data_IF_321473816595
#
_entry.id   IF_321473816595
#
_cell.length_a   1.000
_cell.length_b   1.000
_cell.length_c   1.000
_cell.angle_alpha   90.00
_cell.angle_beta   90.00
_cell.angle_gamma   90.00
#
_symmetry.space_group_name_H-M   'P 1'
#
loop_
_entity.id
_entity.type
_entity.pdbx_description
1 polymer ?
#
# COMPACT_ATOMS: atom_id res chain seq x y z
N UNK A 1 0.31 9.48 21.87
CA UNK A 1 0.09 9.37 20.86
C UNK A 1 0.69 10.12 19.33
N UNK A 2 1.06 9.63 18.45
CA UNK A 2 2.05 10.52 17.63
C UNK A 2 1.58 9.99 16.43
N UNK A 3 1.40 10.96 15.31
CA UNK A 3 0.79 10.69 13.85
C UNK A 3 1.80 11.64 13.51
N UNK A 4 2.29 10.34 12.04
CA UNK A 4 3.54 10.32 10.57
C UNK A 4 2.63 10.86 9.78
N UNK A 5 2.34 11.68 9.05
CA UNK A 5 2.70 11.74 7.64
C UNK A 5 3.62 10.73 6.70
N UNK A 6 3.84 10.07 5.59
CA UNK A 6 4.31 9.54 4.75
C UNK A 6 4.20 9.13 3.46
N UNK A 7 4.99 9.37 2.22
CA UNK A 7 4.72 8.78 0.77
C UNK A 7 5.59 8.17 0.36
N UNK A 8 5.74 6.65 1.04
CA UNK A 8 6.46 5.43 0.10
C UNK A 8 5.98 5.54 -1.28
N UNK A 9 7.06 5.73 -1.65
CA UNK A 9 7.14 5.00 -3.23
C UNK A 9 7.61 3.86 -3.58
N UNK A 10 7.03 3.15 -4.79
CA UNK A 10 7.24 1.86 -5.47
C UNK A 10 7.68 2.01 -6.76
N UNK A 11 8.86 1.67 -7.12
CA UNK A 11 9.11 1.16 -8.78
C UNK A 11 8.89 -0.71 -8.82
N UNK A 12 7.88 -0.90 -9.63
CA UNK A 12 7.65 -2.11 -10.12
C UNK A 12 8.62 -2.60 -10.77
N UNK A 13 9.78 -3.43 -10.30
CA UNK A 13 10.72 -3.57 -11.42
C UNK A 13 10.92 -4.45 -11.93
N UNK A 14 9.72 -5.89 -10.98
CA UNK A 14 9.09 -7.21 -11.37
C UNK A 14 7.95 -7.49 -11.60
N UNK A 15 7.35 -9.14 -12.21
CA UNK A 15 7.27 -9.41 -11.99
C UNK A 15 6.22 -10.18 -10.86
N UNK A 16 7.06 -10.23 -9.88
CA UNK A 16 6.88 -10.96 -8.16
C UNK A 16 6.28 -10.48 -7.75
N UNK A 17 5.21 -10.50 -6.53
CA UNK A 17 4.55 -10.20 -5.42
C UNK A 17 5.82 -9.20 -4.54
N UNK A 18 5.68 -7.59 -4.57
CA UNK A 18 6.44 -7.14 -4.16
C UNK A 18 5.58 -6.24 -2.79
N UNK A 19 6.64 -6.23 -1.14
CA UNK A 19 6.54 -5.51 -0.49
C UNK A 19 5.93 -3.94 -0.65
N UNK A 20 5.20 -3.32 -0.41
CA UNK A 20 5.28 -2.04 -0.70
C UNK A 20 5.20 -1.38 0.85
N UNK A 21 4.43 -1.69 1.75
CA UNK A 21 4.55 -1.35 2.99
C UNK A 21 4.62 -2.84 4.25
N UNK A 22 5.28 -2.66 5.51
CA UNK A 22 5.03 -3.45 6.24
C UNK A 22 5.07 -2.67 7.69
N UNK A 23 3.57 -3.17 8.09
CA UNK A 23 3.72 -2.31 9.72
C UNK A 23 4.08 -3.07 10.92
N UNK A 24 5.13 -2.33 11.45
CA UNK A 24 5.87 -3.17 12.49
C UNK A 24 5.06 -3.92 13.50
N UNK A 25 5.82 -4.84 14.19
CA UNK A 25 4.91 -5.87 15.39
C UNK A 25 5.60 -5.00 16.39
N UNK A 26 4.39 -4.47 17.35
CA UNK A 26 4.88 -4.09 18.58
C UNK A 26 6.07 -4.87 19.33
N UNK A 27 6.62 -4.02 19.89
CA UNK A 27 7.85 -4.28 20.70
C UNK A 27 7.17 -3.64 22.25
N UNK A 28 7.26 -3.48 23.19
CA UNK A 28 7.42 -2.40 24.19
C UNK A 28 8.46 -2.95 25.14
N UNK A 29 9.20 -4.13 25.23
CA UNK A 29 10.24 -4.73 25.72
C UNK A 29 11.76 -4.18 25.15
N UNK A 30 11.62 -4.05 23.44
CA UNK A 30 12.86 -3.35 23.19
C UNK A 30 13.12 -2.20 23.50
N UNK A 31 14.46 -1.92 23.19
CA UNK A 31 15.43 -0.48 23.22
C UNK A 31 15.66 -0.06 22.15
N UNK A 32 14.86 1.14 21.16
CA UNK A 32 13.91 1.82 22.03
C UNK A 32 12.64 0.76 21.88
N UNK A 33 11.65 1.46 22.41
CA UNK A 33 10.43 0.40 22.97
C UNK A 33 9.46 0.55 21.08
N UNK A 34 9.19 -0.38 20.48
CA UNK A 34 8.31 -0.50 19.17
C UNK A 34 7.10 -0.40 20.06
N UNK A 35 6.15 0.81 19.78
CA UNK A 35 4.83 1.09 19.87
C UNK A 35 3.34 0.57 18.76
N UNK A 36 2.67 0.04 19.62
CA UNK A 36 1.68 -0.57 18.51
C UNK A 36 1.12 0.43 17.77
N UNK A 37 1.29 0.30 16.25
CA UNK A 37 1.11 1.53 15.25
C UNK A 37 -0.30 1.16 14.24
N UNK A 38 -0.20 1.88 13.65
CA UNK A 38 -1.84 1.92 12.62
C UNK A 38 -1.64 2.67 11.57
N UNK A 39 -1.37 2.01 10.29
CA UNK A 39 -0.84 2.60 8.89
C UNK A 39 -2.27 3.04 8.32
N UNK A 40 -3.05 4.12 8.06
CA UNK A 40 -4.22 4.45 7.02
C UNK A 40 -3.31 5.08 5.83
N UNK A 41 -4.13 4.05 4.71
CA UNK A 41 -3.61 4.70 3.70
C UNK A 41 -5.04 5.39 3.15
N UNK A 42 -4.79 6.97 2.55
CA UNK A 42 -5.53 7.68 1.93
C UNK A 42 -5.64 7.75 0.57
N UNK A 43 -4.90 7.47 -0.54
CA UNK A 43 -3.99 7.57 -1.54
C UNK A 43 -3.24 6.49 -2.38
N UNK A 44 -3.64 5.67 -3.07
CA UNK A 44 -2.63 4.68 -3.41
C UNK A 44 -2.60 5.13 -5.20
N UNK A 45 -1.89 6.07 -5.50
CA UNK A 45 -1.68 6.51 -6.77
C UNK A 45 -0.91 5.41 -7.73
N UNK A 46 -1.44 5.26 -8.66
CA UNK A 46 -0.63 4.31 -9.69
C UNK A 46 -0.35 4.79 -11.06
N UNK A 47 0.57 4.98 -11.53
CA UNK A 47 0.79 5.56 -13.03
C UNK A 47 1.86 4.19 -13.77
N UNK A 48 1.00 3.96 -14.95
CA UNK A 48 1.54 2.54 -15.81
C UNK A 48 2.54 3.71 -17.19
N UNK A 49 3.59 3.58 -17.00
CA UNK A 49 4.55 4.62 -17.90
C UNK A 49 4.95 3.96 -18.95
N UNK A 50 3.85 2.97 -19.47
CA UNK A 50 4.53 2.63 -20.72
C UNK A 50 3.12 2.44 -21.88
N UNK A 51 3.60 1.84 -22.94
CA UNK A 51 2.93 1.97 -24.17
C UNK A 51 1.40 0.45 -24.47
N UNK A 52 1.61 -0.33 -22.71
CA UNK A 52 0.85 -1.04 -22.60
C UNK A 52 -0.34 -1.14 -21.35
N UNK A 53 -1.53 -1.34 -21.52
CA UNK A 53 -2.41 -1.94 -20.31
C UNK A 53 -1.75 -2.78 -19.27
N UNK A 54 -2.04 -2.79 -18.13
CA UNK A 54 -0.67 -3.30 -17.24
C UNK A 54 -2.32 -4.03 -15.67
N UNK A 55 -2.30 -5.31 -15.57
CA UNK A 55 -2.65 -5.58 -14.68
C UNK A 55 -2.34 -5.67 -13.30
N UNK A 56 -2.79 -5.02 -12.42
CA UNK A 56 -1.94 -5.16 -11.04
C UNK A 56 -3.24 -5.38 -9.58
N UNK A 57 -2.46 -6.02 -8.78
CA UNK A 57 -3.11 -6.69 -7.68
C UNK A 57 -2.34 -6.15 -6.54
N UNK A 58 -2.99 -5.61 -5.51
CA UNK A 58 -2.89 -4.86 -4.12
C UNK A 58 -3.48 -6.05 -3.33
N UNK A 59 -2.62 -6.30 -2.42
CA UNK A 59 -3.14 -7.30 -1.10
C UNK A 59 -2.43 -7.19 0.30
N UNK A 60 -2.97 -7.02 0.99
CA UNK A 60 -2.40 -7.64 2.52
C UNK A 60 -2.26 -8.85 3.23
N UNK A 61 -1.48 -9.16 3.60
CA UNK A 61 -0.97 -10.45 4.36
C UNK A 61 -1.30 -10.26 6.09
N UNK A 62 -2.31 -11.02 6.37
CA UNK A 62 -2.10 -10.41 8.07
C UNK A 62 -2.20 -11.79 8.23
N UNK A 63 -1.96 -12.06 9.78
CA UNK A 63 -2.34 -13.58 10.29
C UNK A 63 -1.80 -14.84 9.45
N UNK A 64 -0.43 -14.72 8.36
CA UNK A 64 -0.37 -15.40 7.05
C UNK A 64 -1.91 -15.62 5.85
N UNK A 65 -2.63 -15.27 6.32
CA UNK A 65 -3.81 -14.74 5.26
C UNK A 65 -3.80 -13.86 4.71
N UNK A 66 -4.14 -14.09 3.02
CA UNK A 66 -3.90 -12.85 2.45
C UNK A 66 -5.16 -12.61 1.76
N UNK A 67 -5.81 -11.25 1.76
CA UNK A 67 -6.47 -10.40 1.68
C UNK A 67 -6.34 -8.87 0.47
N UNK A 68 -7.19 -9.96 -0.81
CA UNK A 68 -7.25 -9.19 -1.89
C UNK A 68 -7.80 -7.59 -1.94
N UNK A 69 -7.51 -6.46 -2.21
CA UNK A 69 -8.08 -5.11 -2.43
C UNK A 69 -8.34 -5.31 -3.65
N UNK A 70 -7.09 -5.59 -4.46
CA UNK A 70 -7.34 -5.10 -5.97
C UNK A 70 -6.99 -6.71 -6.61
N UNK A 71 -8.08 -7.12 -7.50
CA UNK A 71 -7.31 -7.73 -8.56
C UNK A 71 -7.29 -8.05 -9.48
N UNK A 72 -6.65 -7.87 -10.31
CA UNK A 72 -5.82 -7.38 -11.59
C UNK A 72 -6.81 -6.60 -11.91
N UNK A 73 -6.72 -5.15 -11.24
CA UNK A 73 -7.35 -4.12 -11.36
C UNK A 73 -6.40 -3.83 -12.84
N UNK A 74 -7.02 -3.22 -14.12
CA UNK A 74 -6.27 -2.54 -15.34
C UNK A 74 -5.97 -1.76 -15.19
N UNK A 75 -4.79 -1.22 -15.15
CA UNK A 75 -4.18 0.31 -15.92
C UNK A 75 -3.82 0.48 -16.93
N UNK A 76 -4.80 1.61 -17.56
CA UNK A 76 -4.43 1.94 -19.23
C UNK A 76 -3.09 2.22 -19.32
N UNK A 77 -2.55 2.17 -20.31
CA UNK A 77 -1.19 2.79 -20.86
C UNK A 77 -1.08 4.03 -20.52
N UNK A 78 -0.12 4.24 -19.88
CA UNK A 78 0.02 6.28 -19.80
C UNK A 78 -0.73 6.73 -18.81
N UNK A 79 -1.97 5.74 -18.09
CA UNK A 79 -2.63 6.55 -17.34
C UNK A 79 -2.11 6.42 -15.81
N UNK A 80 -2.89 7.17 -14.62
CA UNK A 80 -2.51 7.52 -13.61
C UNK A 80 -3.50 7.58 -12.95
N UNK A 81 -4.08 6.76 -11.70
CA UNK A 81 -5.27 6.94 -11.55
C UNK A 81 -4.83 6.66 -9.65
N UNK A 82 -5.71 7.25 -8.95
CA UNK A 82 -5.52 6.68 -7.79
C UNK A 82 -6.54 6.08 -7.06
N UNK A 83 -5.99 4.42 -7.18
CA UNK A 83 -7.20 3.57 -6.47
C UNK A 83 -8.05 3.33 -5.64
N UNK A 84 -8.00 4.34 -4.55
CA UNK A 84 -8.34 4.32 -3.54
C UNK A 84 -9.99 6.07 -3.56
N UNK A 85 -9.79 6.35 -4.90
CA UNK A 85 -10.29 7.46 -4.85
C UNK A 85 -10.87 7.77 -6.60
N UNK A 86 -11.19 6.61 -7.02
CA UNK A 86 -12.10 6.35 -8.00
C UNK A 86 -13.04 7.35 -8.20
N UNK A 87 -13.51 8.16 -9.79
CA UNK A 87 -14.84 8.81 -9.86
C UNK A 87 -16.13 7.71 -9.95
N UNK A 88 -16.04 6.36 -10.28
CA UNK A 88 -17.03 5.63 -10.76
C UNK A 88 -18.21 5.58 -10.20
N UNK A 89 -18.63 6.43 -9.35
CA UNK A 89 -19.92 6.13 -8.75
C UNK A 89 -19.34 5.71 -7.40
N UNK A 90 -17.94 5.64 -7.00
CA UNK A 90 -17.09 5.29 -5.57
C UNK A 90 -16.77 6.41 -5.41
N UNK A 91 -17.37 6.53 -3.90
CA UNK A 91 -17.15 7.45 -3.19
C UNK A 91 -15.50 6.95 -2.51
N UNK A 92 -13.92 7.85 -2.39
CA UNK A 92 -13.18 7.41 -1.58
C UNK A 92 -13.40 6.21 -0.83
N UNK A 93 -11.99 5.53 -0.39
CA UNK A 93 -12.04 4.28 0.56
C UNK A 93 -10.54 4.70 1.33
N UNK A 94 -10.58 3.74 1.87
CA UNK A 94 -9.14 3.49 2.58
C UNK A 94 -8.86 2.45 3.04
N UNK A 95 -7.50 1.74 3.20
CA UNK A 95 -6.80 0.73 3.16
C UNK A 95 -6.52 1.07 4.89
N UNK A 96 -6.77 0.45 6.06
CA UNK A 96 -5.88 0.11 7.04
C UNK A 96 -5.46 -1.04 7.38
N UNK A 97 -3.65 -0.74 7.91
CA UNK A 97 -3.20 -1.63 8.41
C UNK A 97 -3.12 -1.80 9.18
N UNK A 98 -2.87 -2.74 10.23
CA UNK A 98 -2.84 -2.81 11.59
C UNK A 98 -1.05 -3.68 11.82
N UNK A 99 -0.81 -3.96 13.25
CA UNK A 99 0.48 -4.06 13.61
C UNK A 99 0.53 -5.73 12.47
N UNK A 100 1.78 -5.84 12.29
CA UNK A 100 2.20 -6.87 11.47
C UNK A 100 1.46 -6.92 10.17
N UNK A 101 1.24 -6.45 10.04
CA UNK A 101 0.24 -6.61 8.30
C UNK A 101 1.33 -6.04 7.58
N UNK A 102 1.31 -6.68 6.09
CA UNK A 102 2.10 -6.30 4.68
C UNK A 102 1.42 -6.30 3.47
N UNK A 103 1.55 -4.78 3.01
CA UNK A 103 1.07 -4.44 1.87
C UNK A 103 1.40 -4.99 0.86
N UNK A 104 1.50 -5.92 0.08
CA UNK A 104 2.20 -6.22 -1.13
C UNK A 104 1.05 -5.65 -2.61
N UNK A 105 2.16 -5.92 -3.67
CA UNK A 105 1.87 -5.63 -4.98
C UNK A 105 2.45 -6.59 -5.93
N UNK A 106 1.83 -6.44 -7.07
CA UNK A 106 1.79 -7.50 -8.06
C UNK A 106 1.51 -6.81 -9.15
N UNK A 107 2.52 -6.07 -10.57
CA UNK A 107 1.89 -6.29 -11.93
C UNK A 107 2.45 -7.65 -12.78
N UNK A 108 1.53 -7.36 -13.56
CA UNK A 108 1.66 -8.50 -14.65
C UNK A 108 3.21 -8.03 -15.74
N UNK A 109 3.52 -7.00 -16.05
CA UNK A 109 4.21 -6.77 -16.52
C UNK A 109 5.57 -5.82 -15.63
N UNK A 110 6.57 -6.19 -16.02
CA UNK A 110 7.91 -5.16 -15.25
C UNK A 110 7.96 -4.09 -15.67
N UNK A 111 8.76 -3.12 -14.84
CA UNK A 111 8.85 -1.63 -15.57
C UNK A 111 7.97 -0.74 -16.36
N UNK A 112 6.77 -0.94 -15.49
CA UNK A 112 5.63 -0.29 -16.01
C UNK A 112 4.97 0.42 -15.13
N UNK A 113 4.97 0.11 -14.11
CA UNK A 113 4.14 1.04 -12.92
C UNK A 113 4.89 1.65 -11.61
N UNK A 114 4.77 2.84 -11.17
CA UNK A 114 5.38 3.32 -10.45
C UNK A 114 4.21 3.15 -8.86
N UNK A 115 4.44 3.27 -8.35
CA UNK A 115 3.19 3.63 -7.21
C UNK A 115 3.60 4.64 -6.26
N UNK A 116 2.53 5.36 -5.71
CA UNK A 116 2.77 6.63 -4.86
C UNK A 116 1.97 6.16 -3.62
N UNK A 117 2.03 6.48 -2.67
CA UNK A 117 1.24 5.86 -1.33
C UNK A 117 0.92 7.54 -0.39
N UNK A 118 -0.06 8.03 0.09
CA UNK A 118 0.03 8.80 1.02
C UNK A 118 -0.93 8.12 2.41
N UNK A 119 -0.02 8.43 3.21
CA UNK A 119 -0.36 7.32 4.36
C UNK A 119 -0.26 8.44 5.79
N UNK A 120 -0.84 8.16 6.86
CA UNK A 120 -1.09 8.33 8.06
C UNK A 120 -0.59 7.18 9.15
N UNK A 121 0.28 7.10 9.64
CA UNK A 121 0.93 6.56 10.84
C UNK A 121 0.40 6.79 11.98
N UNK A 122 -0.41 6.21 12.69
CA UNK A 122 -0.57 6.22 14.40
C UNK A 122 0.01 5.72 15.11
N UNK A 123 0.97 6.11 16.19
CA UNK A 123 1.68 5.37 16.77
C UNK A 123 1.09 5.56 18.19
N UNK A 124 0.43 4.72 19.00
CA UNK A 124 0.49 4.81 20.23
C UNK A 124 1.39 5.62 21.55
N UNK A 125 1.08 5.90 22.19
CA UNK A 125 2.05 6.70 22.60
C UNK A 125 2.54 5.98 24.07
N UNK A 126 3.46 6.46 24.32
CA UNK A 126 3.96 5.57 25.66
C UNK A 126 3.47 5.93 27.42
N UNK A 127 3.11 5.33 27.83
CA UNK A 127 2.41 5.87 29.03
C UNK A 127 3.17 6.28 30.25
#
# INVERSE_FOLDING_TARGET
MANTFKGPMLDVTTTDLTTLITVPTANPGATPPVMPTTVIIKSLIVCNDSGNATLLDVQTVRSSATFKQFHQKSIAAGATVDLLNQHDGITGGMIVLQESDVLKVQANAANQVHISVAEMEVTKGQL
#
